data_IF_067598692506
#
_entry.id   IF_067598692506
#
_cell.length_a   1.000
_cell.length_b   1.000
_cell.length_c   1.000
_cell.angle_alpha   90.00
_cell.angle_beta   90.00
_cell.angle_gamma   90.00
#
_symmetry.space_group_name_H-M   'P 1'
#
loop_
_entity.id
_entity.type
_entity.pdbx_description
1 polymer ?
#
# COMPACT_ATOMS: atom_id res chain seq x y z
N UNK A 1 -13.36 -2.66 -18.45
CA UNK A 1 -14.36 -1.78 -17.16
C UNK A 1 -13.67 -1.67 -15.83
N UNK A 2 -12.99 -0.61 -15.29
CA UNK A 2 -12.11 -0.99 -14.26
C UNK A 2 -12.99 -0.96 -12.73
N UNK A 3 -12.49 -1.50 -11.33
CA UNK A 3 -13.13 -1.40 -10.23
C UNK A 3 -12.25 -0.36 -9.74
N UNK A 4 -13.10 0.10 -8.56
CA UNK A 4 -12.12 0.76 -7.06
C UNK A 4 -12.32 0.38 -6.23
N UNK A 5 -11.09 0.08 -5.98
CA UNK A 5 -10.77 -0.41 -4.40
C UNK A 5 -10.29 0.49 -3.66
N UNK A 6 -11.46 0.88 -2.29
CA UNK A 6 -11.18 1.66 -1.36
C UNK A 6 -11.19 0.92 0.09
N UNK A 7 -10.03 1.09 0.42
CA UNK A 7 -9.89 1.25 1.82
C UNK A 7 -9.23 2.07 2.79
N UNK A 8 -9.37 1.92 4.01
CA UNK A 8 -8.84 2.84 5.28
C UNK A 8 -7.77 2.48 5.26
N UNK A 9 -6.34 3.75 5.27
CA UNK A 9 -5.28 3.73 5.67
C UNK A 9 -5.16 4.26 7.54
N UNK A 10 -5.03 3.60 8.07
CA UNK A 10 -4.41 3.09 9.19
C UNK A 10 -3.33 3.92 9.75
N UNK A 11 -2.00 3.63 9.03
CA UNK A 11 -0.92 3.66 9.01
C UNK A 11 -0.04 4.16 7.88
N UNK A 12 0.83 4.82 7.60
CA UNK A 12 1.36 5.21 6.47
C UNK A 12 2.75 5.61 6.67
N UNK A 13 3.38 4.91 6.48
CA UNK A 13 4.75 5.25 6.81
C UNK A 13 5.86 5.28 5.67
N UNK A 14 5.21 4.98 4.42
CA UNK A 14 5.62 4.76 3.28
C UNK A 14 6.01 3.08 2.59
N UNK A 15 5.55 1.87 3.74
CA UNK A 15 6.03 0.91 3.40
C UNK A 15 4.33 -0.17 3.08
N UNK A 16 3.56 0.27 3.10
CA UNK A 16 2.22 -0.41 2.09
C UNK A 16 1.05 0.46 2.40
N UNK A 17 1.26 1.17 1.30
CA UNK A 17 1.69 1.55 0.16
C UNK A 17 2.94 1.99 0.06
N UNK A 18 4.16 1.53 -1.30
CA UNK A 18 5.36 2.18 -1.04
C UNK A 18 5.74 2.65 -1.88
N UNK A 19 5.21 4.07 -2.22
CA UNK A 19 5.87 4.99 -3.44
C UNK A 19 7.03 5.49 -3.98
N UNK A 20 7.85 4.62 -3.11
CA UNK A 20 9.43 4.83 -3.82
C UNK A 20 9.48 4.61 -5.15
N UNK A 21 11.12 4.92 -5.53
CA UNK A 21 11.85 4.06 -6.37
C UNK A 21 10.92 4.44 -8.00
N UNK A 22 10.47 5.16 -8.27
CA UNK A 22 9.83 5.25 -9.58
C UNK A 22 8.65 4.31 -9.85
N UNK A 23 7.61 3.74 -8.48
CA UNK A 23 6.12 2.82 -8.75
C UNK A 23 5.52 3.08 -6.93
N UNK A 24 4.84 2.46 -7.14
CA UNK A 24 3.65 2.81 -6.18
C UNK A 24 3.50 1.22 -5.63
N UNK A 25 3.88 0.59 -5.15
CA UNK A 25 3.77 -0.96 -4.95
C UNK A 25 2.58 -1.00 -3.32
N UNK A 26 1.80 -1.95 -3.42
CA UNK A 26 1.07 -2.56 -2.17
C UNK A 26 1.78 -4.27 -2.27
N UNK A 27 3.08 -4.23 -1.71
CA UNK A 27 3.01 -5.66 -1.90
C UNK A 27 2.53 -6.57 -0.13
N UNK A 28 2.37 -5.55 0.67
CA UNK A 28 1.59 -6.14 2.02
C UNK A 28 0.41 -5.45 2.61
N UNK A 29 0.44 -6.02 3.65
CA UNK A 29 -1.32 -5.44 4.08
C UNK A 29 -2.39 -5.45 2.87
N UNK A 30 -3.07 -5.20 3.20
CA UNK A 30 -4.99 -5.41 2.49
C UNK A 30 -4.77 -6.45 1.55
N UNK A 31 -4.52 -7.60 2.20
CA UNK A 31 -4.61 -9.24 0.97
C UNK A 31 -5.81 -9.40 0.65
N UNK A 32 -6.72 -9.25 1.09
CA UNK A 32 -8.03 -8.97 0.50
C UNK A 32 -8.13 -8.50 -1.00
N UNK A 33 -7.76 -7.08 -0.90
CA UNK A 33 -7.80 -6.28 -2.11
C UNK A 33 -7.08 -7.14 -2.86
N UNK A 34 -5.10 -7.42 -2.55
CA UNK A 34 -4.44 -7.51 -3.19
C UNK A 34 -4.74 -8.81 -4.00
N UNK A 35 -5.57 -9.90 -3.65
CA UNK A 35 -5.90 -11.37 -4.63
C UNK A 35 -7.01 -11.11 -5.00
N UNK A 36 -7.95 -9.74 -5.39
CA UNK A 36 -8.60 -9.64 -6.35
C UNK A 36 -8.66 -8.47 -7.25
N UNK A 37 -8.12 -7.37 -6.83
CA UNK A 37 -7.38 -6.70 -8.10
C UNK A 37 -6.46 -6.95 -9.56
N UNK A 38 -7.26 -6.36 -10.13
CA UNK A 38 -6.43 -6.78 -11.45
C UNK A 38 -6.01 -5.93 -12.47
N UNK A 39 -5.23 -6.03 -13.48
CA UNK A 39 -4.73 -5.05 -14.22
C UNK A 39 -5.87 -4.17 -14.44
N UNK A 40 -5.35 -2.91 -14.36
CA UNK A 40 -6.48 -1.50 -14.50
C UNK A 40 -7.76 -1.10 -13.86
N UNK A 41 -7.73 -2.38 -12.65
CA UNK A 41 -8.24 -1.59 -11.45
C UNK A 41 -7.61 -0.45 -10.38
N UNK A 42 -8.31 0.47 -9.79
CA UNK A 42 -7.77 1.31 -8.87
C UNK A 42 -8.39 0.92 -7.60
N UNK A 43 -6.87 1.43 -6.76
CA UNK A 43 -6.72 0.73 -5.55
C UNK A 43 -6.75 2.36 -4.55
N UNK A 44 -7.19 2.56 -4.00
CA UNK A 44 -7.28 3.95 -3.17
C UNK A 44 -7.15 3.85 -1.53
N UNK A 45 -6.64 4.28 -1.09
CA UNK A 45 -6.11 4.28 0.27
C UNK A 45 -6.39 5.93 0.98
N UNK A 46 -7.78 5.48 1.51
CA UNK A 46 -8.66 7.00 2.09
C UNK A 46 -7.82 7.52 3.72
N UNK A 47 -7.98 8.18 4.15
CA UNK A 47 -6.83 8.63 5.37
C UNK A 47 -7.96 8.00 6.78
N UNK A 48 -7.49 7.47 7.71
CA UNK A 48 -8.33 6.94 8.99
C UNK A 48 -8.55 8.15 9.67
N UNK A 49 -8.73 7.69 11.14
CA UNK A 49 -9.04 8.16 12.02
C UNK A 49 -7.75 8.69 13.01
N UNK A 50 -6.64 7.62 12.90
CA UNK A 50 -4.70 7.60 13.78
C UNK A 50 -4.67 8.91 12.79
N UNK A 51 -4.83 9.06 11.86
CA UNK A 51 -3.90 9.39 10.66
C UNK A 51 -4.66 11.14 10.78
N UNK A 52 -5.96 11.25 11.65
CA UNK A 52 -6.48 12.57 11.78
C UNK A 52 -6.84 13.45 10.36
N UNK A 53 -6.83 11.73 9.25
CA UNK A 53 -6.96 12.57 7.56
C UNK A 53 -8.61 11.46 7.49
N UNK A 54 -9.67 11.40 7.66
CA UNK A 54 -10.87 10.78 7.64
C UNK A 54 -11.73 11.29 6.07
N UNK A 55 -11.53 10.94 5.42
CA UNK A 55 -12.29 11.56 4.12
C UNK A 55 -11.53 11.72 3.30
N UNK A 56 -9.76 11.96 3.36
CA UNK A 56 -8.65 12.62 2.16
C UNK A 56 -8.53 11.47 1.89
N UNK A 57 -7.65 11.66 0.89
CA UNK A 57 -7.35 10.77 -0.20
C UNK A 57 -5.36 10.54 -0.10
N UNK A 58 -4.83 9.57 0.73
CA UNK A 58 -3.57 9.15 1.06
C UNK A 58 -3.07 9.13 -0.26
N UNK A 59 -3.13 7.86 -0.67
CA UNK A 59 -2.81 7.70 -2.64
C UNK A 59 -3.98 6.88 -3.01
N UNK A 60 -3.61 6.87 -4.84
CA UNK A 60 -4.35 6.59 -5.72
C UNK A 60 -3.38 5.85 -6.47
N UNK A 61 -3.57 4.49 -7.26
CA UNK A 61 -2.92 3.92 -7.63
C UNK A 61 -4.23 3.11 -8.88
N UNK A 62 -3.37 3.08 -10.38
CA UNK A 62 -3.80 1.97 -10.82
C UNK A 62 -3.08 1.04 -11.23
N UNK A 63 -3.66 -0.36 -11.17
CA UNK A 63 -2.36 -1.57 -11.37
C UNK A 63 -2.09 -1.62 -12.66
N UNK A 64 -0.82 -1.56 -12.59
CA UNK A 64 -0.05 -1.81 -14.02
C UNK A 64 0.73 -3.41 -14.35
N UNK A 65 0.85 -3.78 -12.85
CA UNK A 65 1.21 -5.21 -13.08
C UNK A 65 0.99 -5.97 -11.50
N UNK A 66 1.02 -6.98 -11.42
CA UNK A 66 0.82 -8.02 -11.05
C UNK A 66 1.77 -8.97 -11.01
N UNK A 67 2.61 -9.51 -10.04
CA UNK A 67 3.63 -10.06 -9.24
C UNK A 67 3.31 -11.12 -7.99
N UNK A 68 3.80 -12.32 -7.91
CA UNK A 68 4.02 -12.95 -6.76
C UNK A 68 4.81 -12.23 -6.24
N UNK A 69 5.28 -13.09 -4.48
CA UNK A 69 6.56 -12.19 -3.66
C UNK A 69 7.51 -12.83 -4.13
N UNK A 70 7.92 -14.28 -5.10
CA UNK A 70 9.07 -14.58 -5.31
C UNK A 70 9.85 -13.85 -6.75
N UNK A 71 8.38 -14.00 -7.54
CA UNK A 71 8.94 -13.00 -9.23
C UNK A 71 9.16 -11.18 -8.90
N UNK A 72 8.51 -10.91 -7.73
CA UNK A 72 9.16 -9.55 -6.58
C UNK A 72 10.48 -9.72 -5.72
N UNK A 73 10.61 -10.15 -5.36
CA UNK A 73 11.71 -10.78 -5.13
C UNK A 73 13.23 -10.62 -5.82
N UNK A 74 12.65 -11.66 -7.21
CA UNK A 74 14.11 -12.17 -7.72
C UNK A 74 14.35 -11.00 -8.82
N UNK A 75 13.19 -9.90 -9.17
CA UNK A 75 13.12 -9.11 -10.32
C UNK A 75 14.17 -7.80 -9.80
N UNK A 76 15.00 -7.34 -10.65
CA UNK A 76 16.36 -6.54 -10.16
C UNK A 76 15.47 -5.19 -10.10
N UNK A 77 14.33 -5.02 -10.56
CA UNK A 77 14.05 -3.66 -11.17
C UNK A 77 13.06 -3.22 -9.41
N UNK A 78 13.21 -4.25 -8.91
CA UNK A 78 12.40 -4.17 -7.29
C UNK A 78 13.27 -4.38 -5.47
N UNK A 79 14.55 -4.06 -6.50
CA UNK A 79 16.28 -4.49 -5.22
C UNK A 79 15.86 -3.15 -4.23
N UNK A 80 15.87 -1.77 -4.83
CA UNK A 80 15.88 -0.54 -3.74
C UNK A 80 14.45 -0.46 -3.35
N UNK A 81 13.37 -1.93 -3.31
CA UNK A 81 12.37 -1.82 -2.37
C UNK A 81 12.82 -2.81 -1.12
N UNK A 82 13.72 -3.53 -1.09
CA UNK A 82 14.14 -4.13 0.09
C UNK A 82 14.56 -3.25 0.88
N UNK A 83 13.85 -3.47 2.21
CA UNK A 83 14.21 -2.65 3.83
C UNK A 83 15.83 -2.43 3.71
N UNK A 84 16.58 -1.60 4.31
CA UNK A 84 17.98 -1.27 4.25
C UNK A 84 17.38 -0.47 5.75
N UNK A 85 17.66 -1.49 7.25
CA UNK A 85 17.12 -0.76 8.57
C UNK A 85 17.98 0.76 9.31
N UNK A 86 19.47 0.37 8.36
CA UNK A 86 20.07 1.37 8.89
C UNK A 86 20.53 2.80 7.90
N UNK A 87 19.81 2.77 6.84
CA UNK A 87 20.14 3.40 5.63
C UNK A 87 18.75 4.63 5.52
N UNK A 88 18.69 5.52 5.31
CA UNK A 88 17.56 6.53 4.85
C UNK A 88 16.49 6.14 5.19
N UNK A 89 15.25 7.33 5.94
CA UNK A 89 13.42 6.84 5.84
C UNK A 89 13.48 6.04 4.96
N UNK A 90 13.47 6.48 3.36
CA UNK A 90 12.97 5.81 2.09
C UNK A 90 13.72 4.35 2.05
N UNK A 91 14.40 3.60 2.32
CA UNK A 91 15.60 2.46 2.44
C UNK A 91 14.87 2.30 3.68
N UNK A 92 14.36 2.37 4.61
CA UNK A 92 13.87 1.35 5.96
C UNK A 92 13.00 1.11 6.06
N UNK A 93 11.97 1.63 5.00
CA UNK A 93 10.54 0.99 4.66
C UNK A 93 10.03 0.87 2.94
N UNK A 94 11.06 -0.01 2.70
CA UNK A 94 11.04 -0.90 1.67
C UNK A 94 9.88 -2.63 1.61
N UNK A 95 9.28 -2.70 0.77
CA UNK A 95 8.17 -3.61 1.05
C UNK A 95 8.34 -4.94 0.52
N UNK A 96 9.45 -4.90 -0.32
CA UNK A 96 10.13 -6.17 -0.87
C UNK A 96 11.04 -7.27 0.28
N UNK A 97 9.80 -7.53 1.03
CA UNK A 97 10.60 -8.71 2.36
C UNK A 97 10.25 -9.35 2.68
N UNK A 98 9.30 -10.20 1.42
CA UNK A 98 9.23 -11.99 1.24
C UNK A 98 9.79 -12.84 0.13
N UNK A 99 10.45 -14.08 0.42
CA UNK A 99 11.12 -14.65 -0.72
C UNK A 99 10.94 -16.51 0.13
N UNK A 100 11.17 -17.36 -0.96
CA UNK A 100 11.21 -18.69 -0.79
C UNK A 100 12.63 -19.32 -1.26
N UNK A 101 13.48 -20.03 -0.52
CA UNK A 101 14.19 -20.86 -1.45
C UNK A 101 13.55 -21.84 -2.56
N UNK A 102 12.33 -22.01 -2.56
CA UNK A 102 12.14 -23.11 -3.08
C UNK A 102 10.29 -23.47 -3.48
N UNK A 103 10.08 -23.21 -4.10
CA UNK A 103 7.93 -23.07 -4.38
C UNK A 103 7.66 -24.00 -3.81
N UNK A 104 6.65 -23.46 -2.95
CA UNK A 104 5.90 -24.12 -1.79
C UNK A 104 6.79 -24.85 -0.74
N UNK A 105 8.00 -23.92 -0.30
CA UNK A 105 8.48 -23.80 0.91
C UNK A 105 8.26 -23.09 2.09
N UNK A 106 8.76 -22.75 3.05
CA UNK A 106 8.87 -21.90 3.81
C UNK A 106 9.23 -20.87 4.03
N UNK A 107 8.29 -19.31 4.19
CA UNK A 107 8.38 -17.61 3.65
C UNK A 107 8.98 -17.49 4.75
N UNK A 108 10.51 -16.65 4.02
CA UNK A 108 11.64 -16.43 4.86
C UNK A 108 10.89 -14.98 4.42
N UNK A 109 11.23 -13.87 5.87
CA UNK A 109 10.86 -12.39 5.99
C UNK A 109 12.60 -11.65 6.70
N UNK A 110 12.30 -10.74 5.39
CA UNK A 110 13.39 -9.84 5.88
C UNK A 110 12.86 -8.76 7.12
N UNK A 111 14.07 -8.08 8.28
CA UNK A 111 14.77 -7.38 8.76
C UNK A 111 13.64 -5.96 8.58
N UNK A 112 12.60 -6.03 8.88
CA UNK A 112 11.94 -4.83 8.09
C UNK A 112 10.70 -4.22 9.14
N UNK A 113 9.78 -3.23 8.33
CA UNK A 113 8.96 -2.63 9.42
C UNK A 113 7.72 -3.84 9.83
N UNK A 114 7.62 -5.28 9.18
CA UNK A 114 7.08 -6.23 10.21
C UNK A 114 7.33 -7.08 11.00
N UNK A 115 9.00 -7.45 10.59
CA UNK A 115 9.73 -8.27 11.16
C UNK A 115 9.63 -7.96 13.42
N UNK A 116 10.05 -8.82 13.62
CA UNK A 116 10.00 -8.52 15.44
C UNK A 116 11.28 -7.34 15.44
N UNK A 117 11.49 -6.52 16.66
CA UNK A 117 12.37 -6.08 17.36
C UNK A 117 13.76 -6.15 16.77
N UNK A 118 14.19 -7.75 17.09
CA UNK A 118 15.47 -8.09 16.79
C UNK A 118 15.80 -8.36 15.70
N UNK A 119 14.34 -8.04 14.49
CA UNK A 119 14.86 -8.41 13.71
C UNK A 119 14.59 -9.91 12.88
N UNK A 120 13.86 -11.05 13.25
CA UNK A 120 13.82 -11.95 13.17
C UNK A 120 11.83 -12.12 12.82
N UNK A 121 11.37 -13.28 12.15
CA UNK A 121 10.16 -12.98 11.29
C UNK A 121 9.34 -12.90 12.59
N UNK A 122 8.10 -11.94 12.21
CA UNK A 122 6.87 -12.21 12.48
C UNK A 122 6.30 -12.96 11.93
N UNK A 123 5.68 -14.03 12.69
CA UNK A 123 4.84 -15.21 11.91
C UNK A 123 3.42 -14.96 11.53
N UNK A 124 2.68 -13.92 12.67
CA UNK A 124 1.48 -13.23 12.80
C UNK A 124 1.34 -12.62 11.54
N UNK A 125 2.27 -11.51 10.91
CA UNK A 125 2.48 -11.02 10.20
C UNK A 125 2.83 -11.68 8.48
N UNK A 126 3.54 -12.50 8.93
CA UNK A 126 3.80 -13.12 7.62
C UNK A 126 2.36 -14.50 7.04
N UNK A 127 2.22 -14.75 7.81
CA UNK A 127 0.76 -15.90 7.27
C UNK A 127 -0.21 -14.36 6.83
N UNK A 128 -0.74 -13.37 7.95
CA UNK A 128 -1.32 -12.44 7.50
C UNK A 128 -1.21 -11.72 5.61
N UNK A 129 -0.08 -11.79 5.73
CA UNK A 129 0.82 -10.60 4.10
C UNK A 129 0.92 -11.55 3.08
N UNK A 130 1.35 -12.77 3.50
CA UNK A 130 1.54 -13.99 2.22
C UNK A 130 0.03 -15.13 2.21
N UNK A 131 -1.03 -14.52 3.15
CA UNK A 131 -2.04 -15.27 2.40
C UNK A 131 -2.57 -14.66 1.38
N UNK A 132 -1.81 -14.03 0.26
CA UNK A 132 -2.25 -13.16 -0.68
C UNK A 132 -0.81 -13.70 -1.43
N UNK A 133 -0.38 -14.53 -2.03
CA UNK A 133 0.88 -14.34 -3.17
C UNK A 133 0.54 -13.49 -4.16
N UNK A 134 0.77 -12.09 -3.88
CA UNK A 134 0.45 -10.90 -4.99
C UNK A 134 0.41 -10.00 -4.64
N UNK A 135 1.56 -9.16 -5.14
CA UNK A 135 2.13 -7.86 -4.95
C UNK A 135 1.40 -6.91 -5.73
N UNK A 136 0.83 -5.95 -5.57
CA UNK A 136 0.17 -4.78 -7.02
C UNK A 136 0.92 -4.08 -7.12
N UNK A 137 1.47 -3.52 -8.02
CA UNK A 137 2.62 -2.21 -8.76
C UNK A 137 1.70 -1.06 -9.74
N UNK A 138 1.76 -0.35 -9.75
CA UNK A 138 1.75 0.64 -10.44
C UNK A 138 3.02 2.03 -10.80
N UNK A 139 3.08 2.02 -11.95
CA UNK A 139 3.88 3.32 -12.66
C UNK A 139 2.81 4.35 -13.16
N UNK A 140 1.49 4.26 -12.87
CA UNK A 140 0.17 4.99 -13.01
C UNK A 140 0.00 5.36 -11.35
N UNK A 141 -0.05 6.56 -10.48
CA UNK A 141 -0.62 6.56 -9.13
C UNK A 141 -0.37 7.91 -9.01
N UNK A 142 -1.05 8.51 -8.04
CA UNK A 142 -0.72 9.86 -7.00
C UNK A 142 -0.21 9.42 -5.75
N UNK A 143 0.28 9.84 -4.88
CA UNK A 143 0.63 10.00 -3.74
C UNK A 143 0.66 11.13 -3.07
N UNK A 144 -0.25 11.32 -2.25
CA UNK A 144 -0.30 12.59 -1.61
C UNK A 144 0.26 12.78 0.12
N UNK A 145 0.05 11.12 0.47
CA UNK A 145 0.71 11.88 2.37
C UNK A 145 0.09 12.60 3.00
N UNK A 146 0.98 13.20 3.66
CA UNK A 146 0.37 14.58 4.55
C UNK A 146 -0.33 15.62 3.64
N UNK A 147 0.11 15.79 2.68
CA UNK A 147 -0.65 16.60 1.46
C UNK A 147 -2.13 15.45 1.06
N UNK A 148 -2.57 14.45 1.99
CA UNK A 148 -3.95 14.22 1.08
C UNK A 148 -4.94 15.32 1.10
N UNK A 149 -5.48 15.41 -0.36
CA UNK A 149 -6.63 16.32 -0.34
C UNK A 149 -7.85 15.58 0.10
N UNK A 150 -9.05 16.63 0.54
CA UNK A 150 -10.23 16.16 0.96
C UNK A 150 -11.02 15.83 -0.05
N UNK A 151 -11.39 14.50 0.06
CA UNK A 151 -12.34 14.25 -1.07
C UNK A 151 -13.66 14.51 -0.89
N UNK A 152 -14.25 15.26 -2.04
CA UNK A 152 -15.49 16.29 -1.68
C UNK A 152 -16.92 15.26 -1.24
N UNK A 153 -17.26 16.15 -0.69
CA UNK A 153 -18.86 15.42 -0.21
C UNK A 153 -19.02 14.65 -1.19
N UNK A 154 -19.54 15.67 -2.09
CA UNK A 154 -20.33 15.14 -3.77
C UNK A 154 -19.94 14.03 -4.46
N UNK A 155 -18.46 13.42 -4.34
CA UNK A 155 -17.91 12.47 -4.77
C UNK A 155 -18.06 11.15 -3.78
N UNK A 156 -18.21 11.28 -2.69
CA UNK A 156 -17.99 10.50 -1.90
C UNK A 156 -19.54 9.87 -1.60
N UNK A 157 -20.61 10.87 -1.38
CA UNK A 157 -22.10 10.78 -1.87
C UNK A 157 -22.18 9.24 -2.74
N UNK A 158 -21.89 10.36 -3.87
CA UNK A 158 -21.93 9.07 -5.74
C UNK A 158 -21.27 7.94 -5.58
N UNK A 159 -19.82 8.02 -4.68
CA UNK A 159 -19.65 6.57 -4.48
C UNK A 159 -20.19 5.75 -3.41
N UNK A 160 -21.22 6.34 -2.64
CA UNK A 160 -22.07 6.06 -1.19
C UNK A 160 -20.58 4.92 -0.40
N UNK A 161 -19.69 6.21 -0.26
CA UNK A 161 -18.34 5.50 0.53
C UNK A 161 -19.04 6.13 2.09
N UNK A 162 -18.25 5.21 3.16
CA UNK A 162 -18.54 4.92 4.09
C UNK A 162 -17.11 4.86 4.98
N UNK A 163 -16.77 5.52 5.36
CA UNK A 163 -15.28 5.56 5.99
C UNK A 163 -15.47 4.83 7.29
N UNK A 164 -14.96 2.97 6.95
CA UNK A 164 -14.93 2.38 7.92
C UNK A 164 -14.05 0.91 7.84
N UNK A 165 -14.14 0.02 8.49
CA UNK A 165 -12.64 -1.04 8.53
C UNK A 165 -13.41 -1.78 7.21
N UNK A 166 -12.13 -2.15 6.52
CA UNK A 166 -12.21 -3.13 5.88
C UNK A 166 -11.73 -2.52 4.34
N UNK A 167 -12.39 -2.91 3.62
CA UNK A 167 -12.66 -2.47 2.01
C UNK A 167 -13.48 -2.07 1.29
N UNK A 168 -13.77 -1.70 0.22
CA UNK A 168 -15.10 -1.57 -0.69
C UNK A 168 -14.87 -1.59 -2.11
N UNK A 169 -15.24 -1.80 -2.70
CA UNK A 169 -15.50 -2.16 -4.29
C UNK A 169 -16.38 -1.42 -4.82
N UNK A 170 -16.31 -0.60 -5.48
CA UNK A 170 -17.42 -0.16 -6.63
C UNK A 170 -16.98 -0.10 -8.40
N UNK A 171 -18.25 -0.89 -8.91
CA UNK A 171 -18.15 -0.77 -10.12
C UNK A 171 -17.84 -0.02 -11.33
N UNK A 172 -17.45 0.26 -12.33
CA UNK A 172 -17.08 1.38 -13.56
C UNK A 172 -17.48 2.35 -13.10
N UNK A 173 -18.64 2.74 -13.15
CA UNK A 173 -19.52 3.76 -13.22
C UNK A 173 -19.39 4.66 -12.32
N UNK A 174 -19.12 4.25 -10.42
CA UNK A 174 -18.59 4.82 -10.05
C UNK A 174 -17.14 5.03 -9.73
N UNK A 175 -16.26 3.97 -10.29
CA UNK A 175 -14.81 4.53 -10.55
C UNK A 175 -14.28 5.66 -11.41
N UNK A 176 -14.93 5.71 -12.21
CA UNK A 176 -15.28 7.04 -13.07
C UNK A 176 -15.63 8.48 -12.23
N UNK A 177 -16.40 8.31 -11.80
CA UNK A 177 -16.46 9.28 -10.77
C UNK A 177 -15.40 9.66 -9.86
N UNK A 178 -14.37 8.85 -9.89
CA UNK A 178 -13.57 9.21 -8.48
C UNK A 178 -12.37 9.71 -9.38
N UNK A 179 -12.45 9.16 -10.52
CA UNK A 179 -10.75 9.00 -11.42
C UNK A 179 -10.87 10.52 -11.95
N UNK A 180 -12.10 10.86 -12.27
CA UNK A 180 -12.17 12.35 -12.85
C UNK A 180 -11.90 13.06 -11.94
N UNK A 181 -12.76 13.24 -10.85
CA UNK A 181 -12.29 13.98 -10.05
C UNK A 181 -10.61 14.32 -9.52
N UNK A 182 -10.46 12.61 -9.62
CA UNK A 182 -8.33 12.61 -9.31
C UNK A 182 -7.98 13.35 -10.13
N UNK A 183 -7.90 13.48 -11.38
CA UNK A 183 -7.27 13.74 -12.17
C UNK A 183 -7.92 15.04 -13.23
N UNK A 184 -9.06 15.79 -12.37
CA UNK A 184 -9.36 17.01 -13.21
C UNK A 184 -8.69 18.22 -11.86
N UNK A 185 -8.11 17.65 -11.02
CA UNK A 185 -7.39 18.34 -9.37
C UNK A 185 -6.11 18.21 -9.45
N UNK A 186 -5.66 16.75 -9.80
CA UNK A 186 -4.35 16.13 -9.34
C UNK A 186 -3.24 15.67 -10.24
N UNK A 187 -3.66 16.00 -11.76
CA UNK A 187 -3.07 14.99 -12.78
C UNK A 187 -1.78 15.34 -12.44
N UNK A 188 -1.27 16.82 -12.14
CA UNK A 188 0.16 16.69 -12.16
C UNK A 188 0.80 16.24 -11.31
N UNK A 189 0.57 16.30 -10.24
CA UNK A 189 0.97 15.25 -9.33
C UNK A 189 1.46 13.73 -9.84
N UNK A 190 1.47 13.15 -10.89
CA UNK A 190 1.10 11.63 -11.09
C UNK A 190 2.26 10.98 -11.50
N UNK A 191 3.19 9.87 -10.92
CA UNK A 191 3.72 9.32 -10.20
C UNK A 191 4.60 10.44 -9.32
N UNK A 192 4.70 11.12 -8.53
CA UNK A 192 5.50 11.74 -7.93
C UNK A 192 4.21 11.74 -6.63
N UNK A 193 5.35 11.85 -5.25
CA UNK A 193 5.44 12.37 -4.00
C UNK A 193 4.43 13.77 -3.94
N UNK A 194 3.04 13.74 -3.53
CA UNK A 194 3.20 15.42 -3.29
C UNK A 194 3.29 15.79 -2.09
N UNK A 195 3.67 14.79 -0.78
CA UNK A 195 4.13 14.62 0.47
C UNK A 195 4.47 13.63 1.01
N UNK A 196 5.29 13.80 2.28
CA UNK A 196 5.60 12.89 2.79
C UNK A 196 4.77 11.87 3.11
N UNK A 197 5.19 10.63 3.55
CA UNK A 197 4.26 9.65 4.00
C UNK A 197 3.65 9.96 5.48
N UNK A 198 2.53 10.23 5.99
CA UNK A 198 2.01 10.42 7.36
C UNK A 198 2.76 10.23 8.21
N UNK A 199 3.48 9.13 8.99
CA UNK A 199 4.20 8.11 9.86
C UNK A 199 5.82 8.77 9.42
N UNK A 200 6.30 9.11 8.17
CA UNK A 200 7.38 9.12 7.74
C UNK A 200 8.38 9.55 8.46
N UNK A 201 8.44 10.65 9.66
CA UNK A 201 9.29 10.77 10.83
C UNK A 201 9.64 9.28 11.80
N UNK A 202 8.78 8.50 11.66
CA UNK A 202 8.60 7.25 12.42
C UNK A 202 8.97 6.23 11.63
N UNK A 203 9.99 6.54 10.61
CA UNK A 203 10.14 4.99 9.46
C UNK A 203 11.14 4.10 10.41
N UNK A 204 12.18 4.07 11.70
CA UNK A 204 12.33 2.81 12.21
C UNK A 204 11.58 2.61 13.08
N UNK A 205 10.00 2.99 13.53
CA UNK A 205 9.16 1.62 13.71
C UNK A 205 8.38 0.57 13.70
N UNK A 206 8.07 -0.66 13.81
CA UNK A 206 7.91 -1.44 13.35
C UNK A 206 6.74 -1.77 13.70
N UNK A 207 5.23 -2.64 13.17
CA UNK A 207 4.47 -2.99 13.04
C UNK A 207 4.14 -4.71 13.56
N UNK A 208 3.39 -4.74 14.72
CA UNK A 208 3.26 -6.17 15.27
C UNK A 208 1.98 -6.58 15.16
N UNK A 209 1.63 -6.94 14.58
CA UNK A 209 -0.10 -7.84 14.18
C UNK A 209 -0.46 -8.15 16.02
N UNK A 210 -1.87 -8.13 15.96
CA UNK A 210 -2.65 -8.25 17.10
C UNK A 210 -2.37 -9.99 17.45
N UNK A 211 -1.64 -10.41 18.50
CA UNK A 211 -1.34 -11.31 18.50
C UNK A 211 -0.23 -12.14 18.26
N UNK A 212 0.92 -11.23 18.15
CA UNK A 212 2.14 -10.91 18.61
C UNK A 212 2.75 -11.09 19.36
N UNK A 213 3.48 -12.20 20.17
CA UNK A 213 4.22 -12.56 21.34
C UNK A 213 5.54 -11.83 21.65
N UNK A 214 5.91 -11.01 20.49
CA UNK A 214 7.35 -10.00 20.86
C UNK A 214 7.05 -8.75 20.88
N UNK A 215 7.59 -7.90 22.13
CA UNK A 215 6.88 -6.30 21.34
C UNK A 215 8.28 -5.40 22.36
#
# INVERSE_FOLDING_TARGET
MSKLYMYVVDRDFGFAPNPFHGSCTLATCAPRVRAKAKLGDWVVGMGGGRLKATGRCVYAMRVTETLSFDEYWANEAYFDKRPVRNGSSVMMVGDNIYSRNEVGGPWQQLDSHHSNPDGSANPVNVNKDTSANRVLISRDFLYFGKAAPFVTPRVLERLEYKNRRGHRVFEDSKCAVFVDWLFENYRNGRNRLTGDPFDFDQSAKRYSGIGSTLH
#
